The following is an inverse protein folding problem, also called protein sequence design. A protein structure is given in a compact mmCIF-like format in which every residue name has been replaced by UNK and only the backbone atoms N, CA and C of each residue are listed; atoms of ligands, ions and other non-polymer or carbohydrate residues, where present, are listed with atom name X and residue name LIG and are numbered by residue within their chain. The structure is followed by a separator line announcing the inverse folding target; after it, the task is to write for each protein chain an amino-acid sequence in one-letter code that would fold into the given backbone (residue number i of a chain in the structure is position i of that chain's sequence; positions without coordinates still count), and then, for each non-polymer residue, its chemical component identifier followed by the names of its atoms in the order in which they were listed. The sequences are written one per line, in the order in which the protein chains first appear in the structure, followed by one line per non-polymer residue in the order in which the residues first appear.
data_IF_629051801525
#
_entry.id   IF_629051801525
#
_cell.length_a   1.000
_cell.length_b   1.000
_cell.length_c   1.000
_cell.angle_alpha   90.00
_cell.angle_beta   90.00
_cell.angle_gamma   90.00
#
_symmetry.space_group_name_H-M   'P 1'
#
loop_
_entity.id
_entity.type
_entity.pdbx_description
1 polymer ?
#
# COMPACT_ATOMS: atom_id res chain seq x y z
N UNK A 1 -0.23 2.74 7.97
CA UNK A 1 -1.14 1.81 6.49
C UNK A 1 -1.90 2.58 5.80
N UNK A 2 -3.22 2.44 7.21
CA UNK A 2 -4.60 3.42 6.27
C UNK A 2 -4.68 4.62 5.46
N UNK A 3 -3.61 5.53 6.34
CA UNK A 3 -3.57 6.84 5.58
C UNK A 3 -2.60 6.65 4.36
N UNK A 4 -1.61 5.83 4.16
CA UNK A 4 -0.81 5.75 2.80
C UNK A 4 -2.14 5.23 1.93
N UNK A 5 -2.68 3.84 2.08
CA UNK A 5 -3.74 3.75 1.49
C UNK A 5 -4.40 5.29 0.11
N UNK A 6 -5.19 5.93 1.28
CA UNK A 6 -5.39 7.10 0.63
C UNK A 6 -4.96 7.78 -0.14
N UNK A 7 -3.76 8.04 0.33
CA UNK A 7 -2.55 8.53 -0.47
C UNK A 7 -2.22 8.05 -1.77
N UNK A 8 -2.46 6.78 -1.96
CA UNK A 8 -1.69 6.21 -2.86
C UNK A 8 -3.36 6.10 -4.16
N UNK A 9 -4.49 5.84 -3.43
CA UNK A 9 -5.93 6.19 -4.38
C UNK A 9 -5.58 7.89 -5.04
N UNK A 10 -5.35 8.70 -4.24
CA UNK A 10 -5.22 9.89 -5.06
C UNK A 10 -4.06 9.73 -5.66
N UNK A 11 -3.23 9.59 -5.45
CA UNK A 11 -1.65 9.83 -6.29
C UNK A 11 -2.09 8.88 -7.89
N UNK A 12 -2.73 7.83 -7.96
CA UNK A 12 -3.26 7.28 -8.84
C UNK A 12 -3.98 8.17 -10.05
N UNK A 13 -5.23 8.89 -9.32
CA UNK A 13 -5.91 9.60 -9.71
C UNK A 13 -5.80 10.60 -10.58
N UNK A 14 -4.25 11.22 -9.92
CA UNK A 14 -3.98 12.61 -10.72
C UNK A 14 -3.08 11.82 -11.29
N UNK A 15 -1.76 10.65 -11.19
CA UNK A 15 -0.61 10.67 -12.44
C UNK A 15 -0.90 9.30 -13.70
N UNK A 16 -2.50 8.96 -13.39
CA UNK A 16 -2.93 7.79 -14.55
C UNK A 16 -2.38 6.88 -15.37
N UNK A 17 -2.66 6.91 -16.34
CA UNK A 17 -1.79 6.10 -17.34
C UNK A 17 -0.63 6.07 -17.59
N UNK A 18 -0.07 7.27 -17.52
CA UNK A 18 1.03 8.05 -18.08
C UNK A 18 2.37 7.63 -17.07
N UNK A 19 2.02 6.79 -16.00
CA UNK A 19 3.25 6.06 -15.08
C UNK A 19 3.08 4.73 -14.53
N UNK A 20 4.71 4.27 -14.90
CA UNK A 20 4.90 2.71 -14.30
C UNK A 20 4.22 2.89 -12.88
N UNK A 21 3.90 2.11 -12.22
CA UNK A 21 3.60 1.54 -10.92
C UNK A 21 4.87 0.56 -10.63
N UNK A 22 5.02 0.45 -9.68
CA UNK A 22 6.02 -0.73 -8.98
C UNK A 22 5.77 -0.37 -7.22
N UNK A 23 5.35 -1.97 -6.41
CA UNK A 23 5.58 -2.21 -5.27
C UNK A 23 6.97 -2.36 -4.71
N UNK A 24 7.36 -2.07 -3.67
CA UNK A 24 9.16 -2.96 -3.23
C UNK A 24 8.43 -2.58 -2.00
N UNK A 25 8.61 -4.01 -1.32
CA UNK A 25 8.33 -4.54 0.07
C UNK A 25 9.61 -4.90 0.79
N UNK A 26 9.96 -4.71 2.06
CA UNK A 26 11.23 -5.44 2.83
C UNK A 26 10.39 -6.41 4.06
N UNK A 27 10.48 -6.89 4.56
CA UNK A 27 10.42 -7.58 5.58
C UNK A 27 11.69 -8.27 6.32
N UNK A 28 11.43 -8.54 7.49
CA UNK A 28 12.33 -9.67 8.15
C UNK A 28 12.33 -11.06 7.16
N UNK A 29 13.48 -11.62 7.38
CA UNK A 29 14.13 -12.91 6.59
C UNK A 29 13.01 -14.40 7.47
N UNK A 30 12.11 -14.38 8.25
CA UNK A 30 11.73 -15.22 8.87
C UNK A 30 9.98 -15.18 8.45
N UNK A 31 9.97 -13.59 7.79
CA UNK A 31 8.94 -13.47 7.10
C UNK A 31 7.97 -15.08 6.18
N UNK A 32 6.68 -15.28 5.82
CA UNK A 32 7.14 -16.82 5.21
C UNK A 32 6.28 -16.36 4.06
N UNK A 33 5.21 -15.27 4.19
CA UNK A 33 4.35 -14.57 3.30
C UNK A 33 4.77 -13.72 1.78
N UNK A 34 4.91 -14.64 0.58
CA UNK A 34 5.48 -13.15 -0.66
C UNK A 34 4.83 -13.26 -1.52
N UNK A 35 4.31 -12.30 -2.19
CA UNK A 35 4.38 -10.99 -1.33
C UNK A 35 3.51 -10.58 0.00
N UNK A 36 3.86 -10.24 0.99
CA UNK A 36 3.01 -9.69 2.01
C UNK A 36 1.71 -9.25 2.38
N UNK A 37 0.70 -9.88 2.31
CA UNK A 37 -0.64 -9.77 2.99
C UNK A 37 -0.97 -8.09 2.67
N UNK A 38 -0.09 -7.28 3.31
CA UNK A 38 0.08 -5.31 2.96
C UNK A 38 0.01 -5.55 1.19
N UNK A 39 1.30 -5.96 0.96
CA UNK A 39 2.03 -5.79 -0.59
C UNK A 39 0.90 -6.00 -1.66
N UNK A 40 -0.16 -7.55 -1.70
CA UNK A 40 -1.19 -8.09 -2.02
C UNK A 40 -2.23 -6.73 -1.97
N UNK A 41 -2.63 -6.24 -1.19
CA UNK A 41 -3.70 -5.20 -0.61
C UNK A 41 -2.97 -4.01 -1.41
N UNK A 42 -1.76 -3.80 -1.20
CA UNK A 42 -1.50 -2.18 -2.07
C UNK A 42 -1.73 -2.66 -3.61
N UNK A 43 -1.40 -3.63 -3.90
CA UNK A 43 -1.31 -3.69 -5.45
C UNK A 43 -2.87 -3.92 -6.03
N UNK A 44 -3.78 -4.70 -5.10
CA UNK A 44 -4.82 -4.40 -5.21
C UNK A 44 -5.89 -3.44 -5.39
N UNK A 45 -5.30 -2.32 -4.43
CA UNK A 45 -5.70 -0.73 -4.48
C UNK A 45 -5.67 0.02 -5.64
N UNK A 46 -4.10 -0.42 -6.09
CA UNK A 46 -3.58 0.30 -7.58
C UNK A 46 -4.82 -0.15 -8.89
N UNK A 47 -4.40 -1.22 -8.71
CA UNK A 47 -5.42 -2.36 -9.82
C UNK A 47 -6.51 -1.39 -9.56
N UNK A 48 -7.42 -1.67 -8.62
CA UNK A 48 -8.83 -0.73 -8.22
C UNK A 48 -9.12 0.27 -8.93
N UNK A 49 -7.91 1.22 -8.21
CA UNK A 49 -8.03 2.14 -8.51
C UNK A 49 -7.81 3.17 -10.25
N UNK A 50 -6.94 2.12 -10.57
CA UNK A 50 -7.06 1.82 -12.64
C UNK A 50 -8.14 1.42 -12.97
N UNK A 51 -9.37 0.98 -12.23
CA UNK A 51 -10.35 0.16 -12.59
C UNK A 51 -9.30 -1.49 -13.87
N UNK A 52 -8.38 -2.11 -13.31
CA UNK A 52 -8.02 -2.73 -14.22
C UNK A 52 -8.42 -3.80 -13.36
N UNK A 53 -7.88 -5.42 -13.48
CA UNK A 53 -8.61 -6.51 -13.34
C UNK A 53 -7.21 -7.19 -12.72
N UNK A 54 -7.21 -7.39 -11.50
CA UNK A 54 -5.89 -7.79 -10.76
C UNK A 54 -5.29 -8.84 -11.31
N UNK A 55 -5.35 -10.19 -11.87
CA UNK A 55 -5.37 -10.77 -12.26
C UNK A 55 -4.22 -10.36 -13.49
N UNK A 56 -4.67 -9.93 -13.94
CA UNK A 56 -4.55 -9.33 -15.47
C UNK A 56 -2.90 -8.42 -15.64
N UNK A 57 -2.84 -7.41 -14.65
CA UNK A 57 -1.81 -6.56 -14.24
C UNK A 57 -0.92 -6.82 -13.40
N UNK A 58 -1.28 -7.31 -12.30
CA UNK A 58 -0.34 -7.94 -11.25
C UNK A 58 0.89 -8.54 -11.66
N UNK A 59 1.97 -8.48 -11.68
CA UNK A 59 3.40 -9.24 -11.69
C UNK A 59 4.41 -9.35 -10.55
N UNK A 60 4.84 -10.44 -10.44
CA UNK A 60 5.27 -10.81 -8.79
C UNK A 60 7.15 -11.14 -9.42
N UNK A 61 7.93 -10.42 -9.32
CA UNK A 61 9.51 -10.50 -9.44
C UNK A 61 9.94 -10.54 -10.65
N UNK A 62 11.25 -10.36 -11.28
CA UNK A 62 11.06 -10.42 -11.94
C UNK A 62 12.85 -11.00 -12.40
N UNK A 63 13.08 -11.91 -13.32
CA UNK A 63 14.05 -12.93 -13.65
C UNK A 63 15.04 -12.30 -14.63
N UNK A 64 16.57 -12.63 -14.98
CA UNK A 64 17.50 -12.09 -15.92
C UNK A 64 16.58 -12.29 -17.20
N UNK A 65 16.28 -12.00 -18.14
CA UNK A 65 15.73 -11.85 -19.04
C UNK A 65 16.27 -10.63 -20.27
N UNK A 66 16.99 -11.27 -21.11
CA UNK A 66 17.45 -10.22 -22.35
C UNK A 66 16.57 -9.38 -23.43
N UNK A 67 15.00 -10.39 -23.42
CA UNK A 67 14.32 -9.65 -24.42
C UNK A 67 12.92 -9.11 -23.10
N UNK A 68 13.18 -8.98 -22.14
CA UNK A 68 12.02 -9.08 -21.23
C UNK A 68 11.46 -7.37 -22.05
N UNK A 69 10.26 -7.10 -21.84
CA UNK A 69 9.11 -6.14 -22.23
C UNK A 69 8.10 -5.90 -21.00
N UNK A 70 7.94 -4.99 -20.58
CA UNK A 70 7.01 -4.43 -19.18
C UNK A 70 5.86 -4.39 -19.77
N UNK A 71 4.62 -4.86 -19.12
CA UNK A 71 3.30 -4.56 -19.82
C UNK A 71 2.73 -3.70 -19.81
N UNK A 72 1.70 -3.00 -21.12
CA UNK A 72 1.21 -1.68 -20.29
C UNK A 72 0.14 -1.87 -19.24
N UNK A 73 0.08 -0.97 -18.37
CA UNK A 73 -0.49 -0.84 -16.70
C UNK A 73 -0.13 -2.43 -15.88
N UNK A 74 0.99 -3.21 -16.28
CA UNK A 74 1.29 -3.69 -15.42
C UNK A 74 1.65 -3.25 -13.38
N UNK A 75 1.50 -3.93 -12.59
CA UNK A 75 2.11 -3.53 -11.16
C UNK A 75 2.91 -4.62 -10.82
N UNK A 76 4.05 -4.50 -10.64
CA UNK A 76 5.36 -5.10 -10.31
C UNK A 76 5.32 -4.92 -8.95
N UNK A 77 5.47 -6.32 -8.29
CA UNK A 77 5.67 -6.70 -6.92
C UNK A 77 6.76 -7.04 -6.64
N UNK A 78 8.05 -6.15 -6.23
CA UNK A 78 9.25 -6.86 -5.27
C UNK A 78 9.04 -7.49 -3.76
N UNK A 79 9.33 -8.40 -3.38
CA UNK A 79 9.93 -8.67 -2.34
C UNK A 79 11.21 -9.08 -1.59
N UNK A 80 11.74 -8.33 -0.64
CA UNK A 80 12.66 -7.99 -0.41
C UNK A 80 12.51 -8.89 1.50
N UNK A 81 13.26 -9.73 1.41
CA UNK A 81 13.36 -10.87 3.11
C UNK A 81 14.91 -10.66 3.06
N UNK A 82 15.11 -10.05 4.81
CA UNK A 82 16.31 -9.40 5.25
C UNK A 82 16.76 -9.50 6.31
N UNK A 83 17.43 -10.04 7.03
CA UNK A 83 17.98 -9.30 8.86
C UNK A 83 16.51 -9.86 9.46
N UNK A 84 16.23 -8.55 10.53
CA UNK A 84 15.50 -8.53 11.52
C UNK A 84 14.44 -7.57 11.51
N UNK A 85 14.35 -6.32 10.68
CA UNK A 85 13.96 -5.17 10.31
C UNK A 85 12.25 -5.57 9.74
N UNK A 86 11.20 -4.86 10.72
CA UNK A 86 10.05 -5.51 10.33
C UNK A 86 9.26 -5.49 9.17
N UNK A 87 8.83 -4.40 8.69
CA UNK A 87 8.37 -4.00 7.04
C UNK A 87 8.80 -2.63 6.64
N UNK A 88 9.06 -2.29 5.51
CA UNK A 88 8.62 -1.31 4.50
C UNK A 88 7.60 -1.63 3.20
N UNK A 89 6.86 -0.73 3.00
CA UNK A 89 6.31 -0.96 1.51
C UNK A 89 6.45 0.51 0.99
N UNK A 90 7.16 0.53 -0.21
CA UNK A 90 7.06 1.57 -1.13
C UNK A 90 6.55 1.09 -2.50
N UNK A 91 5.41 2.29 -2.93
CA UNK A 91 4.97 2.57 -4.25
C UNK A 91 5.65 3.39 -4.71
N UNK A 92 6.25 3.00 -6.01
CA UNK A 92 6.88 3.82 -7.15
C UNK A 92 5.88 3.95 -8.34
N UNK A 93 6.13 5.65 -8.70
CA UNK A 93 5.27 6.03 -9.68
C UNK A 93 6.32 6.05 -11.09
N UNK A 94 6.83 6.12 -11.52
CA UNK A 94 7.68 6.52 -12.84
C UNK A 94 7.26 6.86 -13.83
N UNK A 95 7.28 7.87 -14.50
CA UNK A 95 6.72 8.63 -15.58
C UNK A 95 8.16 9.41 -16.48
N UNK A 96 8.01 9.71 -17.78
CA UNK A 96 8.93 10.42 -18.32
C UNK A 96 9.54 11.39 -17.87
N UNK A 97 10.95 10.88 -17.01
CA UNK A 97 11.71 12.02 -16.82
C UNK A 97 11.49 12.71 -15.27
N UNK A 98 10.68 11.52 -14.62
CA UNK A 98 10.45 12.03 -13.33
C UNK A 98 9.76 10.72 -12.21
N UNK A 99 9.70 10.76 -11.25
CA UNK A 99 9.57 9.10 -10.36
C UNK A 99 8.88 9.77 -8.81
N UNK A 100 7.65 9.36 -8.63
CA UNK A 100 7.32 9.63 -7.02
C UNK A 100 7.18 8.38 -6.22
N UNK A 101 7.67 8.76 -4.94
CA UNK A 101 7.81 7.14 -4.35
C UNK A 101 7.37 8.16 -2.76
N UNK A 102 6.29 6.49 -2.70
CA UNK A 102 5.86 6.72 -1.48
C UNK A 102 5.87 5.37 -0.39
N UNK A 103 6.70 5.66 0.74
CA UNK A 103 7.16 4.48 1.45
C UNK A 103 6.35 4.97 2.81
N UNK A 104 5.89 3.36 3.40
CA UNK A 104 5.60 3.31 4.67
C UNK A 104 6.71 2.97 5.19
N UNK A 105 7.12 2.78 6.58
CA UNK A 105 8.30 2.01 7.07
C UNK A 105 7.67 1.82 8.84
N UNK A 106 7.70 0.59 9.44
CA UNK A 106 7.02 0.22 10.36
C UNK A 106 8.78 -0.26 11.40
N UNK A 107 8.49 0.16 12.13
CA UNK A 107 9.49 -0.26 12.78
C UNK A 107 9.15 -1.42 14.09
N UNK A 108 7.99 -0.76 14.80
CA UNK A 108 7.77 -1.59 16.19
C UNK A 108 6.08 -1.82 15.50
N UNK A 109 5.81 -2.50 16.67
CA UNK A 109 3.90 -2.97 16.71
C UNK A 109 3.32 -2.65 17.23
N UNK A 110 3.64 -1.59 18.21
CA UNK A 110 2.90 -0.56 18.93
C UNK A 110 2.35 0.16 18.16
N UNK A 111 2.90 0.47 16.87
CA UNK A 111 1.92 1.59 15.81
C UNK A 111 0.23 0.77 15.66
N UNK A 112 0.34 -0.52 15.51
CA UNK A 112 -0.93 -0.94 15.55
C UNK A 112 -1.92 -1.04 16.83
N UNK A 113 -1.39 -1.14 17.80
CA UNK A 113 -1.90 -0.81 19.23
C UNK A 113 -2.75 0.69 19.40
N UNK A 114 -1.78 1.48 18.88
CA UNK A 114 -2.08 3.07 18.68
C UNK A 114 -3.38 3.17 17.55
N UNK A 115 -3.39 2.44 16.59
CA UNK A 115 -4.67 2.23 16.12
C UNK A 115 -5.58 1.53 16.46
N UNK A 116 -5.39 0.65 17.33
CA UNK A 116 -6.77 0.04 18.40
C UNK A 116 -7.88 0.92 18.92
N UNK A 117 -6.82 1.94 19.65
CA UNK A 117 -7.16 2.91 20.85
C UNK A 117 -7.51 4.37 19.70
N UNK A 118 -7.54 4.05 18.74
CA UNK A 118 -8.32 5.25 17.89
C UNK A 118 -9.55 4.93 17.55
N UNK A 119 -9.44 3.48 17.28
CA UNK A 119 -10.62 2.87 16.79
C UNK A 119 -11.59 2.80 17.59
N UNK A 120 -11.64 2.58 18.89
CA UNK A 120 -11.89 2.57 20.29
C UNK A 120 -13.11 3.76 20.62
N UNK A 121 -11.90 4.37 20.72
CA UNK A 121 -12.66 5.57 20.81
C UNK A 121 -13.66 6.06 19.97
N UNK A 122 -13.06 6.25 18.42
CA UNK A 122 -14.28 6.59 17.33
C UNK A 122 -15.80 5.66 17.52
N UNK A 123 -15.50 4.68 18.05
CA UNK A 123 -16.72 3.88 18.52
C UNK A 123 -17.41 3.95 19.41
N UNK A 124 -16.70 5.37 20.43
CA UNK A 124 -17.63 5.39 21.86
C UNK A 124 -18.84 6.13 21.05
N UNK A 125 -19.68 5.51 22.07
CA UNK A 125 -21.37 6.06 21.30
C UNK A 125 -22.05 6.39 20.15
N UNK A 126 -21.31 4.94 19.39
CA UNK A 126 -22.14 4.89 18.16
C UNK A 126 -22.64 3.89 17.79
N UNK A 127 -24.05 4.07 16.81
CA UNK A 127 -25.08 2.51 16.27
C UNK A 127 -23.95 1.63 15.97
N UNK A 128 -24.77 0.33 16.60
CA UNK A 128 -24.50 -0.62 16.07
C UNK A 128 -24.60 -0.85 14.52
N UNK A 129 -23.00 -0.68 13.46
CA UNK A 129 -22.95 -0.77 12.36
C UNK A 129 -21.33 -1.86 12.06
N UNK A 130 -21.10 -1.82 10.96
CA UNK A 130 -19.76 -2.06 9.95
C UNK A 130 -19.21 -1.05 10.13
N UNK A 131 -18.01 -0.39 10.88
CA UNK A 131 -17.21 0.51 10.84
C UNK A 131 -15.58 -0.23 9.78
N UNK A 132 -15.30 0.74 9.28
CA UNK A 132 -13.76 0.53 8.62
C UNK A 132 -12.86 1.63 9.48
N UNK A 133 -11.70 1.32 9.00
CA UNK A 133 -10.51 2.29 9.00
C UNK A 133 -10.67 3.72 8.97
N UNK A 134 -11.46 3.97 7.49
CA UNK A 134 -11.74 4.74 6.67
C UNK A 134 -12.58 5.74 7.58
N UNK A 135 -13.62 5.21 8.45
CA UNK A 135 -14.46 6.15 9.78
C UNK A 135 -13.30 6.61 10.51
N UNK A 136 -12.04 5.86 11.30
CA UNK A 136 -11.74 6.03 12.34
C UNK A 136 -10.69 7.03 11.35
N UNK A 137 -10.47 6.81 10.58
CA UNK A 137 -9.36 7.77 10.08
C UNK A 137 -9.91 9.48 10.06
N UNK A 138 -11.22 9.52 9.89
CA UNK A 138 -12.26 10.44 9.19
C UNK A 138 -11.95 11.45 11.06
N UNK A 139 -12.65 10.10 11.94
CA UNK A 139 -12.81 10.78 13.16
C UNK A 139 -11.68 11.22 13.15
N UNK A 140 -10.60 10.71 13.22
CA UNK A 140 -9.31 11.00 13.82
C UNK A 140 -8.90 12.67 12.93
N UNK A 141 -9.09 12.70 11.89
CA UNK A 141 -8.92 14.16 11.41
C UNK A 141 -9.77 15.33 11.82
N UNK A 142 -10.88 14.93 12.11
CA UNK A 142 -11.97 16.12 12.90
C UNK A 142 -11.89 16.18 14.35
N UNK A 143 -11.16 15.63 15.59
CA UNK A 143 -10.45 15.34 16.38
C UNK A 143 -9.60 16.02 16.66
N UNK A 144 -8.57 16.83 15.48
CA UNK A 144 -7.56 17.79 15.74
C UNK A 144 -7.36 18.87 14.87
N UNK A 145 -8.63 18.84 14.62
CA UNK A 145 -9.27 20.03 13.68
C UNK A 145 -10.08 21.29 14.87
N UNK A 146 -10.09 20.43 16.43
CA UNK A 146 -10.68 21.62 17.28
C UNK A 146 -9.77 22.23 18.23
#
# INVERSE_FOLDING_TARGET
MNAFWEILKVAVGYLGDDYDIEVVEFHAAEKPDVPSGTGKTIAQLLADARADDFDDVVSYGREQDRNFHRKRHEIGIHSLRAGSYRSDHTVIFAGNGERLEFTHREEDQAIIARGVMWAIRCLEGRDAALYGMQDVLRFMRDERTC
#
